data_IF_738342473295
#
_entry.id   IF_738342473295
#
_cell.length_a   1.000
_cell.length_b   1.000
_cell.length_c   1.000
_cell.angle_alpha   90.00
_cell.angle_beta   90.00
_cell.angle_gamma   90.00
#
_symmetry.space_group_name_H-M   'P 1'
#
loop_
_entity.id
_entity.type
_entity.pdbx_description
1 polymer ?
#
# COMPACT_ATOMS: atom_id res chain seq x y z
N UNK A 1 -2.85 -27.76 -4.41
CA UNK A 1 -1.85 -27.47 -3.68
C UNK A 1 -1.19 -26.18 -3.52
N UNK A 2 -1.04 -25.39 -2.17
CA UNK A 2 -0.52 -24.34 -2.38
C UNK A 2 0.88 -24.19 -2.54
N UNK A 3 1.06 -22.53 -3.22
CA UNK A 3 2.12 -22.18 -3.68
C UNK A 3 2.55 -20.95 -3.23
N UNK A 4 3.79 -20.84 -2.58
CA UNK A 4 3.70 -19.49 -1.73
C UNK A 4 4.84 -18.80 -1.96
N UNK A 5 5.42 -17.81 -2.48
CA UNK A 5 6.25 -17.30 -3.03
C UNK A 5 6.52 -15.79 -2.50
N UNK A 6 7.55 -15.28 -1.53
CA UNK A 6 8.25 -14.21 -1.10
C UNK A 6 9.08 -13.29 -2.24
N UNK A 7 8.91 -12.33 -2.34
CA UNK A 7 9.97 -11.02 -2.77
C UNK A 7 10.02 -9.86 -2.58
N UNK A 8 10.83 -9.20 -3.01
CA UNK A 8 10.51 -7.47 -2.45
C UNK A 8 10.18 -6.59 -3.15
N UNK A 9 9.26 -5.83 -3.50
CA UNK A 9 8.91 -4.27 -3.48
C UNK A 9 10.31 -3.31 -3.91
N UNK A 10 10.89 -2.84 -4.92
CA UNK A 10 11.23 -1.39 -5.23
C UNK A 10 10.95 -0.18 -3.72
N UNK A 11 11.79 0.25 -3.06
CA UNK A 11 11.64 1.35 -2.03
C UNK A 11 11.01 2.32 -2.85
N UNK A 12 9.82 2.77 -2.53
CA UNK A 12 9.13 4.24 -3.04
C UNK A 12 8.99 5.12 -1.93
N UNK A 13 9.07 6.61 -2.34
CA UNK A 13 8.42 7.77 -1.26
C UNK A 13 6.90 7.50 -1.37
N UNK A 14 6.64 8.23 -0.13
CA UNK A 14 5.21 8.14 0.68
C UNK A 14 3.74 8.66 -0.80
N UNK A 15 3.08 7.64 -1.31
CA UNK A 15 2.38 8.43 -1.96
C UNK A 15 1.24 6.80 -2.40
N UNK A 16 0.35 6.88 -4.08
CA UNK A 16 0.25 6.07 -4.62
C UNK A 16 1.03 5.32 -5.59
N UNK A 17 1.73 4.12 -5.85
CA UNK A 17 2.13 3.89 -6.72
C UNK A 17 1.70 2.09 -7.53
N UNK A 18 1.72 2.28 -8.71
CA UNK A 18 1.62 1.15 -9.77
C UNK A 18 2.58 0.10 -9.12
N UNK A 19 2.14 -1.42 -8.85
CA UNK A 19 3.29 -2.42 -8.97
C UNK A 19 2.70 -3.67 -9.28
N UNK A 20 1.58 -3.82 -10.56
CA UNK A 20 1.26 -4.74 -11.36
C UNK A 20 2.31 -5.35 -11.70
N UNK A 21 3.05 -4.83 -12.46
CA UNK A 21 4.09 -5.31 -13.40
C UNK A 21 4.94 -5.92 -12.13
N UNK A 22 5.20 -5.50 -11.46
CA UNK A 22 6.46 -5.69 -10.24
C UNK A 22 5.63 -7.36 -9.67
N UNK A 23 4.69 -7.26 -9.17
CA UNK A 23 4.09 -8.21 -8.76
C UNK A 23 3.99 -9.46 -9.49
N UNK A 24 3.72 -8.92 -10.85
CA UNK A 24 3.51 -9.83 -12.24
C UNK A 24 4.54 -10.83 -12.16
N UNK A 25 5.55 -10.38 -12.80
CA UNK A 25 6.92 -10.62 -12.94
C UNK A 25 7.73 -11.39 -11.92
N UNK A 26 7.25 -11.38 -10.48
CA UNK A 26 7.57 -12.10 -9.48
C UNK A 26 7.13 -13.21 -8.95
N UNK A 27 5.76 -13.49 -9.48
CA UNK A 27 4.99 -14.57 -9.70
C UNK A 27 5.45 -15.76 -10.43
N UNK A 28 5.18 -16.69 -9.46
CA UNK A 28 5.64 -18.40 -10.73
C UNK A 28 3.89 -18.54 -11.68
N UNK A 29 4.42 -19.19 -12.50
CA UNK A 29 3.57 -19.93 -13.75
C UNK A 29 2.58 -19.91 -12.60
N UNK A 30 0.48 -19.23 -12.89
CA UNK A 30 -0.35 -19.25 -12.35
C UNK A 30 -0.87 -20.09 -13.15
N UNK A 31 -2.26 -20.93 -12.38
CA UNK A 31 -3.12 -21.73 -12.79
C UNK A 31 -3.98 -20.86 -13.81
N UNK A 32 -5.08 -21.54 -14.80
CA UNK A 32 -5.91 -20.82 -15.45
C UNK A 32 -6.92 -20.40 -14.28
N UNK A 33 -7.19 -20.95 -13.08
CA UNK A 33 -8.30 -20.85 -12.27
C UNK A 33 -7.57 -20.84 -10.44
N UNK A 34 -7.95 -19.78 -9.63
CA UNK A 34 -7.37 -20.47 -8.41
C UNK A 34 -7.56 -18.97 -7.31
N UNK A 35 -7.19 -18.96 -6.34
CA UNK A 35 -6.81 -17.69 -5.05
C UNK A 35 -5.86 -17.57 -5.00
N UNK A 36 -5.40 -16.18 -5.79
CA UNK A 36 -4.48 -15.42 -5.24
C UNK A 36 -4.17 -14.60 -4.13
N UNK A 37 -3.64 -14.49 -3.13
CA UNK A 37 -3.62 -14.37 -1.75
C UNK A 37 -2.03 -13.11 -1.79
N UNK A 38 -2.49 -12.13 -1.33
CA UNK A 38 -0.60 -10.90 -1.63
C UNK A 38 -0.92 -10.66 -0.37
N UNK A 39 0.15 -10.35 0.50
CA UNK A 39 0.28 -9.94 1.83
C UNK A 39 1.79 -9.10 1.75
N UNK A 40 1.29 -8.25 2.09
CA UNK A 40 2.82 -7.34 2.38
C UNK A 40 3.46 -7.12 3.89
N UNK A 41 4.13 -7.56 4.32
CA UNK A 41 4.83 -7.54 5.45
C UNK A 41 5.85 -6.03 5.87
N UNK A 42 4.65 -5.27 5.70
CA UNK A 42 5.17 -3.93 6.44
C UNK A 42 3.61 -3.75 7.09
N UNK A 43 4.18 -2.46 8.38
CA UNK A 43 3.59 -1.77 9.16
C UNK A 43 3.00 -0.43 8.79
N UNK A 44 3.57 0.43 8.07
CA UNK A 44 3.76 1.31 7.04
C UNK A 44 3.22 2.00 5.61
N UNK A 45 2.56 0.30 5.19
CA UNK A 45 2.15 0.06 3.81
C UNK A 45 0.83 -0.85 3.46
N UNK A 46 -0.01 -0.64 2.12
CA UNK A 46 -1.10 -1.09 2.19
C UNK A 46 -0.98 -1.45 0.71
N UNK A 47 -1.53 -2.17 0.46
CA UNK A 47 -1.99 -2.79 -0.68
C UNK A 47 -3.60 -2.75 -1.27
N UNK A 48 -3.61 -2.00 -2.41
CA UNK A 48 -4.82 -1.38 -2.78
C UNK A 48 -5.43 -1.77 -4.09
N UNK A 49 -6.27 -2.42 -4.16
CA UNK A 49 -6.78 -2.64 -6.10
C UNK A 49 -7.78 -1.04 -6.35
N UNK A 50 -7.58 -0.75 -6.96
CA UNK A 50 -8.41 0.47 -7.61
C UNK A 50 -8.30 0.81 -9.36
N UNK A 51 -9.09 1.31 -9.71
CA UNK A 51 -9.19 1.90 -11.27
C UNK A 51 -7.66 1.91 -11.79
N UNK A 52 -6.90 2.11 -12.76
CA UNK A 52 -5.93 3.08 -13.34
C UNK A 52 -5.87 3.47 -14.79
N UNK A 53 -7.05 3.72 -15.53
CA UNK A 53 -7.31 4.19 -16.02
C UNK A 53 -7.33 5.90 -16.29
N UNK A 54 -7.29 6.37 -15.59
CA UNK A 54 -7.50 8.08 -15.27
C UNK A 54 -6.03 8.15 -13.99
N UNK A 55 -5.06 8.75 -14.36
CA UNK A 55 -4.01 9.09 -13.44
C UNK A 55 -4.08 10.05 -12.39
N UNK A 56 -5.23 10.78 -12.46
CA UNK A 56 -5.77 11.52 -11.35
C UNK A 56 -6.42 10.75 -10.13
N UNK A 57 -7.11 9.71 -10.51
CA UNK A 57 -7.23 8.65 -8.86
C UNK A 57 -5.84 8.71 -7.87
N UNK A 58 -4.96 8.36 -8.86
CA UNK A 58 -3.96 8.45 -7.48
C UNK A 58 -3.84 9.58 -6.80
N UNK A 59 -3.92 10.67 -7.40
CA UNK A 59 -3.80 12.30 -6.87
C UNK A 59 -5.01 12.15 -5.78
N UNK A 60 -6.06 11.48 -6.23
CA UNK A 60 -7.80 11.88 -5.70
C UNK A 60 -7.41 11.10 -4.12
N UNK A 61 -6.80 9.57 -4.21
CA UNK A 61 -6.61 8.69 -2.97
C UNK A 61 -5.59 9.25 -2.46
N UNK A 62 -4.60 10.08 -2.56
CA UNK A 62 -3.78 10.95 -1.77
C UNK A 62 -4.25 11.72 -1.12
N UNK A 63 -5.03 12.60 -2.16
CA UNK A 63 -5.83 13.75 -1.23
C UNK A 63 -6.61 13.62 -0.10
N UNK A 64 -7.31 12.42 -0.18
CA UNK A 64 -8.42 12.15 0.28
C UNK A 64 -7.87 11.57 1.66
N UNK A 65 -7.06 10.54 1.68
CA UNK A 65 -6.34 9.94 2.58
C UNK A 65 -5.13 11.47 3.36
N UNK A 66 -4.66 12.70 2.99
CA UNK A 66 -4.20 13.33 3.56
C UNK A 66 -5.28 14.61 4.06
N UNK A 67 -6.92 14.14 3.98
CA UNK A 67 -7.98 14.41 4.29
C UNK A 67 -7.93 14.53 5.37
N UNK A 68 -8.69 13.08 5.34
CA UNK A 68 -8.52 12.58 6.70
C UNK A 68 -7.71 12.08 7.77
N UNK A 69 -6.81 11.97 7.11
CA UNK A 69 -5.13 12.17 8.17
C UNK A 69 -4.59 12.71 8.04
N UNK A 70 -4.82 13.93 9.07
CA UNK A 70 -4.31 15.39 8.97
C UNK A 70 -3.09 14.81 9.52
N UNK A 71 -1.95 15.62 9.21
CA UNK A 71 -0.52 15.75 10.13
C UNK A 71 -0.13 16.61 11.05
N UNK A 72 0.52 16.05 12.43
CA UNK A 72 0.37 16.62 13.70
C UNK A 72 -0.84 17.26 14.56
N UNK A 73 -1.58 16.46 13.93
CA UNK A 73 -3.11 17.22 14.87
C UNK A 73 -2.94 16.43 16.15
N UNK A 74 -3.28 17.69 17.55
CA UNK A 74 -3.12 17.72 19.05
C UNK A 74 -3.26 16.44 19.55
N UNK A 75 -4.48 15.61 18.95
CA UNK A 75 -4.99 14.59 20.09
C UNK A 75 -4.14 12.88 19.86
N UNK A 76 -3.02 13.40 18.25
CA UNK A 76 -1.90 12.24 18.20
C UNK A 76 -1.25 12.00 19.87
N UNK A 77 -1.60 10.93 20.02
CA UNK A 77 -0.55 9.95 21.46
C UNK A 77 0.56 9.70 20.99
N UNK A 78 0.66 8.66 19.86
CA UNK A 78 1.76 7.90 19.02
C UNK A 78 2.86 8.60 18.60
N UNK A 79 3.72 9.64 18.87
CA UNK A 79 4.40 10.13 18.03
C UNK A 79 5.80 10.18 18.52
N UNK A 80 6.26 9.04 19.37
CA UNK A 80 7.77 8.55 19.44
C UNK A 80 8.44 8.03 18.49
N UNK A 81 7.42 7.87 17.23
CA UNK A 81 8.65 7.21 16.03
C UNK A 81 8.33 8.37 14.89
N UNK A 82 8.15 9.66 15.13
CA UNK A 82 7.95 10.60 14.09
C UNK A 82 6.57 10.73 13.71
N UNK A 83 6.44 11.99 12.95
CA UNK A 83 5.34 11.84 12.16
C UNK A 83 4.85 11.27 10.97
N UNK A 84 5.86 11.07 10.49
CA UNK A 84 5.94 9.72 9.33
C UNK A 84 5.72 8.38 9.41
N UNK A 85 6.24 7.49 10.18
CA UNK A 85 5.82 6.60 10.15
C UNK A 85 4.58 6.25 11.06
N UNK A 86 4.09 7.48 12.15
CA UNK A 86 2.66 7.18 12.80
C UNK A 86 1.92 7.25 11.77
N UNK A 87 2.06 8.73 10.97
CA UNK A 87 1.23 8.86 10.08
C UNK A 87 0.91 7.45 8.84
N UNK A 88 1.54 6.84 8.63
CA UNK A 88 1.79 5.94 7.84
C UNK A 88 0.81 4.59 8.15
N UNK A 89 0.89 4.55 9.54
CA UNK A 89 0.49 3.01 10.33
C UNK A 89 -1.03 3.37 10.51
N UNK A 90 -1.65 4.75 10.40
CA UNK A 90 -2.80 4.91 10.45
C UNK A 90 -3.60 4.93 8.76
N UNK A 91 -2.75 5.36 8.50
CA UNK A 91 -3.19 5.30 6.58
C UNK A 91 -3.45 3.84 6.53
N UNK A 92 -2.58 3.00 6.64
CA UNK A 92 -2.66 1.53 6.38
C UNK A 92 -3.86 0.56 6.67
N UNK A 93 -4.92 1.46 7.55
CA UNK A 93 -5.77 0.70 8.45
C UNK A 93 -7.48 1.06 7.34
N UNK A 94 -7.22 1.75 6.69
CA UNK A 94 -8.49 2.49 5.81
C UNK A 94 -7.95 1.92 4.56
#
# INVERSE_FOLDING_TARGET
MVSQTEFTLRPRTRGFHLITDEVVRNLPPLPQTGLLYLFIKHTSAALSINENADPDVRTDMESIFNHLIKEREPYYEHTLEGWDDMLLMQKQQL
#
